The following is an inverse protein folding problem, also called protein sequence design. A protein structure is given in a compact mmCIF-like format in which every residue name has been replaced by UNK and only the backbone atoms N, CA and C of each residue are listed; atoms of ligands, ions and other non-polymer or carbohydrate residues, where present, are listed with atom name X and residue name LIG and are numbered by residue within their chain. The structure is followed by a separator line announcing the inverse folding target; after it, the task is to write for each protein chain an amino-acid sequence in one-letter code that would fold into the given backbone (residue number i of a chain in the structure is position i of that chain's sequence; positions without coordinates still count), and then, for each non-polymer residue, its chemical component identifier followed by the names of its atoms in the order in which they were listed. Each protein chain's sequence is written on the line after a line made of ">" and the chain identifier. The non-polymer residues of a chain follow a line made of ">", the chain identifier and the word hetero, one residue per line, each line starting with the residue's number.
data_IF_319906021970
#
_entry.id   IF_319906021970
#
_cell.length_a   1.000
_cell.length_b   1.000
_cell.length_c   1.000
_cell.angle_alpha   90.00
_cell.angle_beta   90.00
_cell.angle_gamma   90.00
#
_symmetry.space_group_name_H-M   'P 1'
#
loop_
_entity.id
_entity.type
_entity.pdbx_description
1 polymer ?
#
# COMPACT_ATOMS: atom_id res chain seq x y z
N UNK A 1 3.08 -9.81 18.80
CA UNK A 1 2.51 -8.89 18.04
C UNK A 1 3.71 -8.10 17.39
N UNK A 2 3.48 -7.96 16.21
CA UNK A 2 4.57 -7.60 15.18
C UNK A 2 3.41 -6.60 13.99
N UNK A 3 3.87 -5.23 13.61
CA UNK A 3 3.15 -4.11 13.34
C UNK A 3 3.90 -4.22 11.77
N UNK A 4 3.10 -4.22 11.04
CA UNK A 4 3.84 -3.91 9.39
C UNK A 4 3.19 -2.60 8.53
N UNK A 5 3.82 -1.90 8.09
CA UNK A 5 3.41 -1.11 7.42
C UNK A 5 3.16 -1.19 5.97
N UNK A 6 2.04 -1.66 4.94
CA UNK A 6 1.58 -1.46 4.27
C UNK A 6 0.84 -1.39 3.12
N UNK A 7 1.33 -0.58 1.62
CA UNK A 7 0.52 -0.34 1.10
C UNK A 7 0.40 -1.10 -0.39
N UNK A 8 -0.54 -0.68 -1.43
CA UNK A 8 -0.48 -1.51 -3.19
C UNK A 8 -0.18 -0.74 -3.59
N UNK A 9 0.44 -0.50 -5.20
CA UNK A 9 -0.31 0.51 -6.25
C UNK A 9 -0.75 -0.38 -7.29
N UNK A 10 -1.81 0.16 -7.89
CA UNK A 10 -3.04 -0.82 -9.03
C UNK A 10 -2.92 0.13 -10.14
N UNK A 11 -2.78 -0.51 -11.11
CA UNK A 11 -3.61 -0.11 -12.73
C UNK A 11 -4.94 1.16 -12.43
N UNK A 12 -5.64 1.26 -11.26
CA UNK A 12 -6.97 1.92 -11.72
C UNK A 12 -7.52 1.17 -9.91
N UNK A 13 -8.62 1.37 -10.09
CA UNK A 13 -9.67 1.80 -8.67
C UNK A 13 -10.63 0.69 -8.58
N UNK A 14 -10.51 -0.08 -9.79
CA UNK A 14 -11.63 -1.71 -9.85
C UNK A 14 -10.91 -3.00 -9.56
N UNK A 15 -11.34 -3.22 -7.78
CA UNK A 15 -10.82 -4.41 -7.92
C UNK A 15 -10.89 -6.10 -8.62
N UNK A 16 -11.76 -5.75 -9.50
CA UNK A 16 -11.95 -6.68 -10.53
C UNK A 16 -11.01 -6.66 -11.83
N UNK A 17 -11.51 -5.94 -12.38
CA UNK A 17 -10.75 -5.17 -13.48
C UNK A 17 -9.43 -4.99 -13.41
N UNK A 18 -9.06 -4.07 -12.74
CA UNK A 18 -7.40 -3.57 -12.48
C UNK A 18 -6.68 -4.76 -11.76
N UNK A 19 -5.45 -4.57 -11.93
CA UNK A 19 -4.29 -5.03 -11.14
C UNK A 19 -3.00 -4.63 -9.92
N UNK A 20 -2.58 -5.27 -9.48
CA UNK A 20 -2.03 -4.92 -8.60
C UNK A 20 -0.74 -4.71 -8.81
N UNK A 21 0.09 -3.70 -8.96
CA UNK A 21 1.22 -3.61 -9.15
C UNK A 21 2.34 -3.45 -8.57
N UNK A 22 2.39 -3.25 -7.06
CA UNK A 22 3.25 -3.82 -6.42
C UNK A 22 2.81 -3.39 -4.91
N UNK A 23 2.95 -4.63 -4.34
CA UNK A 23 2.92 -4.62 -3.02
C UNK A 23 4.04 -4.18 -1.97
N UNK A 24 3.61 -3.11 -1.10
CA UNK A 24 5.24 -2.88 -0.20
C UNK A 24 4.57 -2.93 1.53
N UNK A 25 5.78 -3.71 1.87
CA UNK A 25 5.54 -3.86 3.39
C UNK A 25 6.70 -3.84 4.06
N UNK A 26 7.14 -3.21 5.35
CA UNK A 26 7.76 -3.60 6.26
C UNK A 26 7.62 -3.59 7.62
N UNK A 27 8.32 -4.14 8.23
CA UNK A 27 8.17 -4.48 9.91
C UNK A 27 8.20 -3.14 10.44
N UNK A 28 7.48 -2.81 11.32
CA UNK A 28 7.74 -1.40 12.42
C UNK A 28 7.82 -1.73 13.46
N UNK A 29 8.95 -0.85 14.58
CA UNK A 29 9.05 -0.87 15.78
C UNK A 29 8.06 -0.80 16.53
N UNK A 30 8.04 -1.12 17.37
CA UNK A 30 6.92 -1.45 18.21
C UNK A 30 7.07 -0.25 19.44
N UNK A 31 5.84 0.74 19.26
CA UNK A 31 5.72 2.13 20.09
C UNK A 31 6.44 3.12 19.69
N UNK A 32 7.41 3.08 18.25
CA UNK A 32 8.06 4.31 17.97
C UNK A 32 7.73 3.93 15.97
N UNK A 33 7.14 3.30 15.82
CA UNK A 33 6.80 2.92 14.57
C UNK A 33 7.75 3.30 13.37
N UNK A 34 9.62 3.01 14.02
CA UNK A 34 10.05 3.32 13.03
C UNK A 34 10.68 2.26 12.05
N UNK A 35 11.32 2.03 10.99
CA UNK A 35 10.98 0.74 10.06
C UNK A 35 11.89 0.25 10.81
N UNK A 36 11.76 -1.34 10.72
CA UNK A 36 12.61 -2.34 10.84
C UNK A 36 13.29 -3.33 9.74
N UNK A 37 14.37 -3.09 9.39
CA UNK A 37 14.80 -3.71 8.46
C UNK A 37 14.96 -2.90 6.79
N UNK A 38 14.60 -3.54 5.61
CA UNK A 38 14.85 -2.97 4.38
C UNK A 38 13.50 -3.19 3.80
N UNK A 39 12.42 -1.79 2.75
CA UNK A 39 11.42 -2.14 2.57
C UNK A 39 11.41 -2.98 1.60
N UNK A 40 10.57 -3.99 2.22
CA UNK A 40 10.23 -5.07 0.73
C UNK A 40 9.56 -4.17 -0.19
N UNK A 41 9.67 -3.97 -1.90
CA UNK A 41 8.61 -3.68 -2.97
C UNK A 41 8.91 -5.36 -3.88
N UNK A 42 7.86 -6.05 -4.19
CA UNK A 42 7.44 -7.20 -4.41
C UNK A 42 6.62 -6.56 -6.24
N UNK A 43 7.39 -6.58 -7.06
CA UNK A 43 6.45 -5.71 -8.49
C UNK A 43 5.84 -6.70 -9.55
N UNK A 44 4.67 -6.22 -10.02
CA UNK A 44 3.80 -7.62 -10.75
C UNK A 44 4.89 -7.70 -12.48
N UNK A 45 5.19 -6.77 -13.00
CA UNK A 45 6.46 -6.66 -13.78
C UNK A 45 7.69 -7.63 -13.71
N UNK A 46 7.99 -8.01 -12.74
CA UNK A 46 8.99 -9.02 -12.65
C UNK A 46 8.46 -10.01 -12.28
N UNK A 47 7.40 -10.74 -11.36
CA UNK A 47 6.80 -12.13 -10.89
C UNK A 47 5.69 -12.37 -11.76
N UNK A 48 4.61 -11.35 -12.09
CA UNK A 48 3.58 -11.56 -12.60
C UNK A 48 2.59 -11.72 -10.92
N UNK A 49 0.90 -11.29 -11.31
CA UNK A 49 0.47 -10.39 -10.15
C UNK A 49 0.50 -12.07 -9.00
N UNK A 50 0.30 -13.07 -10.32
CA UNK A 50 -0.09 -14.40 -9.26
C UNK A 50 0.95 -14.40 -7.99
N UNK A 51 2.20 -14.67 -8.32
CA UNK A 51 3.39 -14.99 -8.08
C UNK A 51 3.73 -13.86 -7.00
N UNK A 52 3.74 -12.81 -7.39
CA UNK A 52 3.82 -11.27 -6.43
C UNK A 52 3.04 -11.71 -5.18
N UNK A 53 1.43 -11.90 -5.29
CA UNK A 53 0.82 -12.03 -4.11
C UNK A 53 1.12 -13.50 -3.28
N UNK A 54 1.35 -14.41 -4.20
CA UNK A 54 1.94 -15.66 -3.17
C UNK A 54 3.41 -15.16 -2.24
N UNK A 55 4.11 -14.52 -3.17
CA UNK A 55 5.31 -14.29 -2.55
C UNK A 55 5.54 -13.30 -0.85
N UNK A 56 4.15 -12.63 -1.35
CA UNK A 56 3.70 -11.82 -0.44
C UNK A 56 3.67 -12.87 0.76
N UNK A 57 2.19 -13.66 0.35
CA UNK A 57 1.80 -14.61 1.61
C UNK A 57 3.06 -15.63 2.41
N UNK A 58 3.88 -15.74 1.31
CA UNK A 58 5.05 -16.85 1.84
C UNK A 58 5.77 -16.01 2.76
N UNK A 59 6.49 -14.82 2.37
CA UNK A 59 7.29 -14.25 3.35
C UNK A 59 6.80 -13.31 4.49
N UNK A 60 5.76 -12.94 4.63
CA UNK A 60 5.14 -12.22 5.47
C UNK A 60 3.91 -13.14 6.19
N UNK A 61 4.29 -12.94 7.85
CA UNK A 61 3.14 -14.06 8.77
C UNK A 61 2.01 -13.36 8.53
N UNK A 62 1.45 -12.72 7.40
CA UNK A 62 -0.07 -12.69 6.78
C UNK A 62 -1.00 -14.28 6.94
N UNK A 63 -0.48 -15.19 6.57
CA UNK A 63 -1.16 -16.25 7.18
C UNK A 63 -1.35 -16.80 8.07
N UNK A 64 -0.74 -16.48 9.13
CA UNK A 64 -0.20 -16.83 10.41
C UNK A 64 -1.88 -16.89 10.88
N UNK A 65 -2.13 -17.86 11.67
CA UNK A 65 -3.26 -18.27 13.22
C UNK A 65 -3.38 -17.34 13.82
N UNK A 66 -2.20 -16.75 14.12
CA UNK A 66 -2.81 -15.51 15.12
C UNK A 66 -2.67 -14.09 14.33
N UNK A 67 -3.86 -13.57 14.58
CA UNK A 67 -4.10 -12.56 13.74
C UNK A 67 -3.00 -11.19 14.17
N UNK A 68 -2.20 -11.11 15.63
CA UNK A 68 -1.54 -9.89 16.19
C UNK A 68 -0.63 -10.83 15.28
N UNK A 69 0.55 -11.38 14.90
CA UNK A 69 1.11 -11.96 14.42
C UNK A 69 1.99 -10.73 13.10
N UNK A 70 0.48 -10.75 12.17
CA UNK A 70 0.66 -9.26 10.94
C UNK A 70 -0.26 -8.37 11.25
N UNK A 71 -0.24 -6.91 11.92
CA UNK A 71 -1.06 -6.16 12.65
C UNK A 71 -0.71 -5.00 11.43
N UNK A 72 -1.67 -4.94 9.95
CA UNK A 72 -1.23 -3.71 8.73
C UNK A 72 -1.69 -2.70 9.42
N UNK A 73 -0.31 -1.63 8.96
CA UNK A 73 -0.74 -0.05 9.39
C UNK A 73 -0.47 0.44 7.77
N UNK A 74 -1.07 1.07 7.63
CA UNK A 74 -1.48 1.86 6.18
C UNK A 74 -2.44 3.37 6.11
N UNK A 75 -2.60 3.89 4.72
CA UNK A 75 -3.31 4.56 4.94
C UNK A 75 -4.97 4.68 3.92
N UNK A 76 -5.98 4.46 4.80
CA UNK A 76 -7.11 4.12 3.83
C UNK A 76 -7.37 2.65 3.55
N UNK A 77 -6.72 1.74 4.42
CA UNK A 77 -6.67 0.10 4.32
C UNK A 77 -8.29 -0.37 3.26
N UNK A 78 -8.85 0.05 3.69
CA UNK A 78 -10.07 -0.03 3.17
C UNK A 78 -9.64 -0.16 1.30
N UNK A 79 -9.11 -0.10 1.01
CA UNK A 79 -8.79 -0.03 -0.52
C UNK A 79 -7.37 -1.31 -1.26
N UNK A 80 -6.39 -1.37 -0.18
CA UNK A 80 -5.40 -2.52 0.04
C UNK A 80 -6.12 -3.74 0.32
N UNK A 81 -7.02 -3.59 1.40
CA UNK A 81 -8.22 -4.73 1.55
C UNK A 81 -8.63 -5.49 0.57
N UNK A 82 -9.58 -4.31 -0.42
CA UNK A 82 -9.96 -5.15 -1.41
C UNK A 82 -9.63 -5.69 -2.12
N UNK A 83 -8.33 -4.85 -2.84
CA UNK A 83 -7.71 -5.31 -3.34
C UNK A 83 -7.22 -6.65 -3.18
N UNK A 84 -6.39 -6.95 -2.35
CA UNK A 84 -5.53 -8.20 -1.92
C UNK A 84 -6.92 -8.93 -1.40
N UNK A 85 -7.86 -9.03 -1.04
CA UNK A 85 -8.92 -10.33 -1.15
C UNK A 85 -9.42 -10.63 -2.40
N UNK A 86 -9.63 -9.93 -3.48
CA UNK A 86 -10.04 -10.02 -4.99
C UNK A 86 -9.16 -10.46 -5.02
N UNK A 87 -7.91 -10.29 -5.43
CA UNK A 87 -7.01 -10.97 -6.45
C UNK A 87 -6.56 -12.16 -5.70
N UNK A 88 -6.34 -12.22 -4.32
CA UNK A 88 -6.51 -14.04 -3.44
C UNK A 88 -7.58 -14.89 -4.37
N UNK A 89 -8.71 -14.54 -4.27
CA UNK A 89 -9.68 -15.26 -4.37
C UNK A 89 -9.57 -15.76 -6.03
N UNK A 90 -9.55 -14.78 -7.19
CA UNK A 90 -9.02 -14.77 -8.41
C UNK A 90 -8.33 -15.98 -8.80
N UNK A 91 -7.03 -15.91 -7.71
CA UNK A 91 -5.93 -16.74 -8.17
C UNK A 91 -6.14 -18.01 -7.28
N UNK A 92 -6.78 -18.60 -6.53
CA UNK A 92 -6.94 -19.89 -5.80
C UNK A 92 -5.57 -19.61 -4.44
N UNK A 93 -5.84 -18.73 -3.73
CA UNK A 93 -4.62 -18.21 -2.87
C UNK A 93 -5.33 -18.16 -1.39
N UNK A 94 -4.36 -18.40 -0.87
CA UNK A 94 -4.80 -18.00 0.95
C UNK A 94 -5.21 -16.44 0.80
N UNK A 95 -6.94 -16.48 1.16
CA UNK A 95 -7.17 -15.28 1.06
C UNK A 95 -7.01 -14.15 2.27
N UNK A 96 -6.27 -13.25 1.77
CA UNK A 96 -5.86 -12.06 2.13
C UNK A 96 -6.33 -10.79 2.40
N UNK A 97 -7.04 -10.78 3.86
CA UNK A 97 -8.23 -10.59 4.59
C UNK A 97 -7.71 -9.08 5.83
N UNK A 98 -6.74 -8.51 5.30
CA UNK A 98 -6.38 -7.34 5.96
C UNK A 98 -7.24 -6.92 7.39
N UNK A 99 -8.77 -6.37 7.06
CA UNK A 99 -9.27 -5.78 7.91
C UNK A 99 -10.00 -6.62 8.80
N UNK A 100 -10.28 -8.54 8.63
CA UNK A 100 -10.43 -9.26 9.68
C UNK A 100 -9.95 -9.20 10.94
N UNK A 101 -8.69 -8.31 10.90
CA UNK A 101 -7.49 -8.58 12.15
C UNK A 101 -7.19 -7.61 12.53
N UNK A 102 -6.26 -7.01 14.05
CA UNK A 102 -6.39 -5.55 14.23
C UNK A 102 -5.04 -5.08 13.07
N UNK A 103 -5.67 -3.66 12.89
CA UNK A 103 -4.93 -3.20 12.17
C UNK A 103 -5.18 -1.43 12.67
N UNK A 104 -4.38 -0.77 11.66
CA UNK A 104 -4.34 0.49 12.06
C UNK A 104 -4.80 1.66 10.70
N UNK A 105 -5.52 2.32 10.35
CA UNK A 105 -5.71 3.07 9.03
C UNK A 105 -5.55 4.40 9.64
N UNK A 106 -4.07 4.91 8.87
CA UNK A 106 -4.03 6.04 9.08
C UNK A 106 -4.94 7.02 8.84
N UNK A 107 -5.57 7.07 7.98
CA UNK A 107 -6.80 7.79 7.62
C UNK A 107 -7.73 8.12 8.30
N UNK A 108 -8.48 7.34 8.83
CA UNK A 108 -9.40 7.28 9.93
C UNK A 108 -8.83 8.41 10.83
N UNK A 109 -7.44 7.47 11.56
CA UNK A 109 -6.90 8.72 12.78
C UNK A 109 -6.81 10.42 12.10
N UNK A 110 -6.11 10.31 11.13
CA UNK A 110 -5.94 11.63 10.33
C UNK A 110 -7.57 12.76 9.92
N UNK A 111 -8.18 11.95 9.93
CA UNK A 111 -9.49 12.75 9.94
C UNK A 111 -9.71 13.14 11.56
N UNK A 112 -10.00 12.13 11.98
CA UNK A 112 -10.00 12.61 13.89
C UNK A 112 -9.07 13.87 14.09
N UNK A 113 -7.23 14.02 13.72
CA UNK A 113 -7.46 15.08 14.00
C UNK A 113 -7.14 16.10 13.45
N UNK A 114 -7.58 16.32 12.28
CA UNK A 114 -8.46 17.09 11.60
C UNK A 114 -9.83 17.50 12.31
N UNK A 115 -10.39 17.69 12.92
CA UNK A 115 -11.70 17.66 13.49
C UNK A 115 -12.94 16.93 12.77
N UNK A 116 -12.66 16.20 12.41
CA UNK A 116 -13.67 14.79 11.11
C UNK A 116 -13.77 15.41 10.30
N UNK A 117 -12.95 16.50 9.54
CA UNK A 117 -13.07 17.04 8.43
C UNK A 117 -12.02 16.00 7.48
N UNK A 118 -12.43 15.28 6.51
CA UNK A 118 -11.92 14.51 5.11
C UNK A 118 -11.15 15.64 4.42
N UNK A 119 -11.52 16.60 3.92
CA UNK A 119 -10.16 17.47 3.37
C UNK A 119 -9.54 18.04 4.52
N UNK A 120 -8.21 18.03 4.14
CA UNK A 120 -6.74 18.37 4.95
C UNK A 120 -6.09 17.11 5.59
N UNK A 121 -7.00 15.83 5.45
CA UNK A 121 -6.78 14.72 5.78
C UNK A 121 -5.91 14.00 5.46
N UNK A 122 -5.43 14.12 4.17
CA UNK A 122 -4.23 13.13 3.62
C UNK A 122 -2.72 13.70 4.32
N UNK A 123 -2.52 11.96 3.72
CA UNK A 123 -1.11 11.67 4.17
C UNK A 123 0.12 12.80 4.31
N UNK A 124 0.35 13.31 3.06
CA UNK A 124 1.05 15.03 3.06
C UNK A 124 0.89 15.86 3.89
N UNK A 125 -0.27 16.58 4.27
CA UNK A 125 -1.05 17.06 4.96
C UNK A 125 -1.07 16.70 6.39
N UNK A 126 -0.87 15.40 6.56
CA UNK A 126 -0.71 15.07 8.30
C UNK A 126 0.60 14.84 8.52
N UNK A 127 0.83 14.81 7.56
CA UNK A 127 3.03 14.59 7.69
C UNK A 127 3.90 15.94 8.05
N UNK A 128 3.11 16.80 7.05
CA UNK A 128 3.51 18.53 6.99
C UNK A 128 4.89 18.20 5.84
N UNK A 129 4.85 16.80 5.24
CA UNK A 129 5.81 16.78 4.27
C UNK A 129 5.25 17.06 2.91
N UNK A 130 6.14 18.08 2.12
CA UNK A 130 5.62 18.35 0.74
C UNK A 130 6.33 17.12 -0.35
N UNK A 131 5.36 16.51 -1.04
CA UNK A 131 6.08 15.82 -2.26
C UNK A 131 8.02 16.22 -2.30
N UNK A 132 8.43 15.48 -2.63
CA UNK A 132 9.79 16.23 -2.94
C UNK A 132 10.13 16.55 -4.21
N UNK A 133 8.53 16.83 -5.09
CA UNK A 133 8.58 17.20 -6.58
C UNK A 133 9.58 16.47 -7.53
N UNK A 134 9.59 14.68 -7.10
CA UNK A 134 10.12 14.20 -8.21
C UNK A 134 8.53 13.68 -8.87
N UNK A 135 8.56 13.62 -10.40
CA UNK A 135 7.30 13.00 -10.85
C UNK A 135 7.39 11.37 -10.53
N UNK A 136 5.78 11.06 -9.79
CA UNK A 136 6.03 9.14 -10.12
C UNK A 136 5.51 9.58 -11.42
N UNK A 137 5.58 8.48 -11.85
CA UNK A 137 5.68 7.96 -13.49
C UNK A 137 4.91 6.83 -13.12
N UNK A 138 3.85 6.93 -14.37
CA UNK A 138 3.08 4.94 -14.23
C UNK A 138 4.18 4.12 -14.90
N UNK A 139 4.48 2.90 -14.43
CA UNK A 139 5.12 1.86 -14.63
C UNK A 139 4.99 1.80 -16.18
N UNK A 140 3.97 1.39 -16.59
CA UNK A 140 3.07 1.25 -17.96
C UNK A 140 4.51 2.22 -18.98
N UNK A 141 4.57 3.20 -18.41
CA UNK A 141 5.28 3.95 -19.45
C UNK A 141 7.19 4.48 -18.97
N UNK A 142 7.27 3.73 -18.16
CA UNK A 142 8.75 3.69 -17.91
C UNK A 142 9.47 2.19 -17.80
N UNK A 143 10.22 2.07 -19.13
CA UNK A 143 11.19 1.22 -19.37
C UNK A 143 12.24 0.91 -18.36
N UNK A 144 12.44 1.94 -17.35
CA UNK A 144 13.61 1.54 -16.23
C UNK A 144 12.84 1.72 -14.94
N UNK A 145 12.28 0.98 -14.73
CA UNK A 145 11.34 0.52 -13.72
C UNK A 145 12.19 0.64 -12.03
N UNK A 146 13.76 0.53 -11.68
CA UNK A 146 14.47 0.55 -10.89
C UNK A 146 14.17 2.30 -10.54
N UNK A 147 13.62 2.84 -11.33
CA UNK A 147 14.13 4.36 -11.43
C UNK A 147 12.17 5.03 -10.52
N UNK A 148 11.37 4.02 -10.79
CA UNK A 148 9.97 3.85 -10.13
C UNK A 148 10.01 3.51 -8.52
N UNK A 149 11.16 2.46 -8.31
CA UNK A 149 10.64 1.81 -7.41
C UNK A 149 11.56 2.61 -6.36
N UNK A 150 12.84 3.26 -6.61
CA UNK A 150 13.17 4.24 -5.61
C UNK A 150 12.36 5.22 -5.06
N UNK A 151 11.29 5.89 -5.89
CA UNK A 151 10.05 7.05 -5.77
C UNK A 151 8.64 6.58 -5.14
N UNK A 152 8.54 5.33 -5.36
CA UNK A 152 7.31 5.03 -4.89
C UNK A 152 7.24 4.86 -3.29
N UNK A 153 8.10 4.32 -2.38
CA UNK A 153 7.94 4.53 -0.75
C UNK A 153 8.08 6.18 -0.55
N UNK A 154 8.60 6.95 -1.19
CA UNK A 154 8.51 8.62 -0.80
C UNK A 154 7.23 9.33 -1.26
N UNK A 155 6.41 8.68 -1.72
CA UNK A 155 5.35 9.52 -2.58
C UNK A 155 3.79 8.74 -2.34
N UNK A 156 3.81 7.69 -1.20
CA UNK A 156 2.38 7.34 -0.37
C UNK A 156 1.55 6.96 -1.43
N UNK A 157 1.65 6.60 -2.53
CA UNK A 157 1.00 5.62 -3.80
C UNK A 157 -0.30 6.48 -4.77
N UNK A 158 -1.28 6.00 -5.43
CA UNK A 158 -1.59 6.27 -6.31
C UNK A 158 -1.82 7.64 -6.32
N UNK A 159 -2.13 8.05 -5.64
CA UNK A 159 -2.60 10.01 -5.50
C UNK A 159 -1.31 10.42 -5.64
N UNK A 160 -0.01 10.16 -6.10
CA UNK A 160 0.93 11.47 -6.33
C UNK A 160 1.64 10.96 -7.78
N UNK A 161 0.69 9.67 -8.31
CA UNK A 161 1.25 8.80 -9.42
C UNK A 161 -0.29 10.15 -10.37
N UNK A 162 -0.99 10.37 -10.29
CA UNK A 162 -2.24 10.68 -10.70
C UNK A 162 -1.95 12.31 -11.00
N UNK A 163 -1.26 12.87 -9.55
CA UNK A 163 -1.14 14.45 -9.64
C UNK A 163 0.30 14.35 -10.67
N UNK A 164 1.12 13.69 -10.52
CA UNK A 164 2.46 13.77 -11.68
C UNK A 164 2.28 13.40 -13.19
N UNK A 165 1.16 12.64 -13.18
CA UNK A 165 0.84 12.82 -14.79
C UNK A 165 -0.29 13.85 -15.23
N UNK A 166 -0.36 14.73 -14.32
CA UNK A 166 -1.67 15.73 -14.47
C UNK A 166 -2.99 15.25 -14.71
N UNK A 167 -3.42 14.33 -14.23
CA UNK A 167 -5.06 12.90 -14.05
C UNK A 167 -5.75 14.20 -13.02
N UNK A 168 -6.51 14.20 -12.93
CA UNK A 168 -7.92 14.38 -12.09
C UNK A 168 -7.57 13.53 -10.89
N UNK A 169 -7.49 14.46 -9.73
CA UNK A 169 -7.36 13.35 -8.16
C UNK A 169 -8.93 13.53 -8.22
N UNK A 170 -9.86 12.48 -8.91
CA UNK A 170 -11.09 12.01 -7.82
C UNK A 170 -11.22 12.10 -6.61
N UNK A 171 -11.50 12.98 -6.11
CA UNK A 171 -11.84 13.39 -4.50
C UNK A 171 -13.55 12.97 -4.36
#
# INVERSE_FOLDING_TARGET
>A
MVTYYLDIETTGLDEVEDKITTIQYVELERGTGKQLGELTILKEWELGEKEMLRKFIDDSPISSKYDFDFIPVGYNLGFEHRFLLEKSAKYDLFPISILSRPCMDLHGIGIMMNNGEFKGSGLDQLTGKTHSGHPVVHWYDVKKYDEIINLLPAFGGLGDYRRARGLSIIS
#
